data_IF_771140672196
#
_entry.id   IF_771140672196
#
_cell.length_a   1.000
_cell.length_b   1.000
_cell.length_c   1.000
_cell.angle_alpha   90.00
_cell.angle_beta   90.00
_cell.angle_gamma   90.00
#
_symmetry.space_group_name_H-M   'P 1'
#
loop_
_entity.id
_entity.type
_entity.pdbx_description
1 polymer ?
#
# COMPACT_ATOMS: atom_id res chain seq x y z
N UNK A 1 -24.40 16.65 14.83
CA UNK A 1 -24.38 15.49 15.94
C UNK A 1 -23.25 15.50 16.73
N UNK A 2 -23.57 15.83 18.04
CA UNK A 2 -22.17 15.67 19.18
C UNK A 2 -22.14 14.07 19.12
N UNK A 3 -20.57 14.15 18.91
CA UNK A 3 -20.01 12.69 18.58
C UNK A 3 -20.15 12.44 20.31
N UNK A 4 -20.51 11.50 20.45
CA UNK A 4 -20.16 11.35 22.26
C UNK A 4 -18.97 9.94 21.80
N UNK A 5 -18.18 10.93 22.80
CA UNK A 5 -16.44 10.51 23.36
C UNK A 5 -16.77 9.24 24.16
N UNK A 6 -16.43 8.20 23.37
CA UNK A 6 -16.20 7.06 24.56
C UNK A 6 -15.15 6.45 25.13
N UNK A 7 -15.00 6.99 25.96
CA UNK A 7 -13.93 6.49 27.01
C UNK A 7 -13.08 5.05 26.46
N UNK A 8 -12.00 5.21 26.44
CA UNK A 8 -11.11 3.97 26.36
C UNK A 8 -11.04 2.52 27.20
N UNK A 9 -11.48 1.85 26.61
CA UNK A 9 -11.81 0.41 27.37
C UNK A 9 -10.30 -0.48 28.25
N UNK A 10 -9.69 0.00 27.23
CA UNK A 10 -8.06 -0.50 27.53
C UNK A 10 -6.98 0.41 27.06
N UNK A 11 -5.80 0.74 27.67
CA UNK A 11 -4.50 0.95 27.09
C UNK A 11 -3.54 0.15 27.19
N UNK A 12 -2.77 -0.07 26.29
CA UNK A 12 -1.38 -0.91 25.90
C UNK A 12 0.00 0.40 26.11
N UNK A 13 1.02 -0.66 26.39
CA UNK A 13 2.09 -0.13 26.22
C UNK A 13 2.65 -0.78 25.39
N UNK A 14 2.52 0.04 23.67
CA UNK A 14 2.94 -0.77 22.60
C UNK A 14 4.67 -0.48 22.79
N UNK A 15 5.26 0.54 23.09
CA UNK A 15 6.48 0.93 22.55
C UNK A 15 7.54 -0.41 22.80
N UNK A 16 7.20 -1.34 23.28
CA UNK A 16 8.86 -3.08 22.91
C UNK A 16 8.25 -3.40 21.31
N UNK A 17 6.86 -3.19 21.20
CA UNK A 17 7.41 -4.01 19.66
C UNK A 17 5.96 -2.95 18.51
N UNK A 18 5.04 -2.03 19.64
CA UNK A 18 4.04 -1.24 18.32
C UNK A 18 4.88 -0.85 17.63
N UNK A 19 4.31 -0.87 15.88
CA UNK A 19 4.51 0.22 14.93
C UNK A 19 3.74 1.39 14.32
N UNK A 20 4.32 2.11 12.98
CA UNK A 20 3.35 3.23 12.51
C UNK A 20 2.73 2.72 12.11
N UNK A 21 2.56 1.64 11.67
CA UNK A 21 1.43 0.72 10.58
C UNK A 21 0.69 -0.10 11.79
N UNK A 22 -0.54 -0.63 11.55
CA UNK A 22 -1.48 -1.36 12.39
C UNK A 22 -2.16 -1.84 11.45
N UNK A 23 -2.95 -3.55 11.91
CA UNK A 23 -3.93 -3.94 10.75
C UNK A 23 -4.90 -4.47 12.22
N UNK A 24 -5.87 -4.91 11.41
CA UNK A 24 -6.82 -5.18 12.35
C UNK A 24 -7.58 -6.27 11.70
N UNK A 25 -7.94 -7.46 12.53
CA UNK A 25 -8.44 -8.57 11.57
C UNK A 25 -8.65 -9.45 12.75
N UNK A 26 -9.83 -10.06 12.87
CA UNK A 26 -9.94 -11.95 13.03
C UNK A 26 -9.20 -13.19 12.49
N UNK A 27 -8.07 -12.66 12.74
CA UNK A 27 -7.00 -13.84 12.18
C UNK A 27 -7.23 -15.26 12.49
N UNK A 28 -7.62 -15.46 13.67
CA UNK A 28 -7.80 -16.81 14.34
C UNK A 28 -8.94 -17.43 13.79
N UNK A 29 -10.19 -16.65 13.60
CA UNK A 29 -11.57 -17.24 13.67
C UNK A 29 -12.31 -17.49 14.40
N UNK A 30 -11.76 -16.78 15.71
CA UNK A 30 -12.69 -17.17 17.19
C UNK A 30 -14.06 -16.00 17.11
N UNK A 31 -13.75 -14.99 15.81
CA UNK A 31 -15.02 -14.11 16.30
C UNK A 31 -14.39 -12.47 16.76
N UNK A 32 -12.95 -12.41 17.20
CA UNK A 32 -12.79 -11.11 17.63
C UNK A 32 -11.66 -10.68 16.67
N UNK A 33 -11.50 -9.60 17.05
CA UNK A 33 -10.03 -9.49 16.16
C UNK A 33 -8.94 -8.64 17.03
N UNK A 34 -7.63 -9.66 16.19
CA UNK A 34 -6.70 -9.16 16.44
C UNK A 34 -5.73 -7.96 16.30
N UNK A 35 -5.21 -7.43 16.63
CA UNK A 35 -3.87 -5.76 16.03
C UNK A 35 -2.68 -7.08 15.47
N UNK A 36 -2.36 -6.48 14.15
CA UNK A 36 -0.81 -6.97 13.79
C UNK A 36 -0.22 -5.54 13.76
N UNK A 37 0.46 -5.51 14.23
CA UNK A 37 1.93 -4.09 14.21
C UNK A 37 3.27 -4.27 13.03
N UNK A 38 3.34 -3.95 12.47
CA UNK A 38 4.54 -3.91 11.84
C UNK A 38 5.47 -2.30 11.74
N UNK A 39 6.80 -2.83 12.58
CA UNK A 39 8.08 -2.06 12.71
C UNK A 39 8.62 -2.20 10.90
N UNK A 40 9.35 -1.26 10.35
CA UNK A 40 9.77 -1.39 9.43
C UNK A 40 10.29 0.13 8.64
N UNK A 41 11.22 -0.23 8.07
CA UNK A 41 11.71 0.62 7.20
C UNK A 41 10.89 1.32 6.49
N UNK A 42 10.23 0.15 5.76
CA UNK A 42 9.12 1.04 4.79
C UNK A 42 9.61 1.29 3.79
N UNK A 43 9.47 2.86 2.74
CA UNK A 43 10.31 3.53 1.54
C UNK A 43 11.61 3.91 2.29
N UNK A 44 11.69 3.76 3.50
CA UNK A 44 13.42 4.15 3.86
C UNK A 44 14.39 3.32 2.87
N UNK A 45 14.30 1.60 3.11
CA UNK A 45 14.95 0.51 2.85
C UNK A 45 14.99 0.83 0.91
N UNK A 46 14.65 2.14 0.66
CA UNK A 46 15.32 2.07 -0.80
C UNK A 46 16.86 3.05 -0.64
N UNK A 47 17.44 2.85 -1.75
CA UNK A 47 18.84 3.03 -1.84
C UNK A 47 19.28 4.76 -2.28
N UNK A 48 17.97 5.49 -1.92
CA UNK A 48 18.33 6.95 -2.12
C UNK A 48 17.94 7.39 -0.59
N UNK A 49 17.85 6.89 0.26
CA UNK A 49 17.65 7.08 1.77
C UNK A 49 18.97 6.13 2.38
N UNK A 50 19.61 5.18 1.73
CA UNK A 50 21.04 4.57 2.19
C UNK A 50 21.96 5.13 2.52
N UNK A 51 22.90 5.43 3.76
CA UNK A 51 24.13 6.28 4.06
C UNK A 51 25.21 5.37 3.24
N UNK A 52 25.48 4.12 2.79
CA UNK A 52 25.84 3.33 2.10
C UNK A 52 26.12 4.25 0.75
N UNK A 53 25.22 4.99 0.43
CA UNK A 53 25.09 5.70 -1.10
C UNK A 53 25.34 6.89 -1.16
N UNK A 54 26.46 7.99 -0.47
CA UNK A 54 26.19 9.32 0.13
C UNK A 54 26.40 10.03 -0.83
N UNK A 55 26.30 9.43 -2.41
CA UNK A 55 26.09 10.25 -3.61
C UNK A 55 25.38 11.18 -4.26
N UNK A 56 24.15 10.23 -3.44
CA UNK A 56 22.47 10.41 -3.78
C UNK A 56 21.86 11.84 -3.17
N UNK A 57 21.99 12.44 -3.41
CA UNK A 57 21.10 13.73 -2.82
C UNK A 57 19.77 13.20 -2.05
N UNK A 58 19.61 13.10 -1.13
CA UNK A 58 18.57 12.58 -0.21
C UNK A 58 18.82 12.65 1.44
N UNK A 59 17.89 12.72 2.01
CA UNK A 59 18.14 12.23 3.60
C UNK A 59 18.09 11.08 3.97
N UNK A 60 19.27 10.63 4.72
CA UNK A 60 19.96 9.47 5.03
C UNK A 60 19.18 9.02 6.26
N UNK A 61 18.97 7.99 6.22
CA UNK A 61 18.65 7.05 7.22
C UNK A 61 19.59 6.37 7.81
N UNK A 62 19.54 5.93 9.78
CA UNK A 62 20.76 5.04 9.98
C UNK A 62 20.46 3.47 9.50
N UNK A 63 21.56 2.60 9.15
CA UNK A 63 21.47 1.33 9.16
C UNK A 63 20.42 0.23 9.63
N UNK A 64 20.42 0.63 10.83
CA UNK A 64 19.56 0.31 11.83
C UNK A 64 18.16 0.21 11.60
N UNK A 65 17.97 1.66 11.06
CA UNK A 65 16.11 2.00 10.32
C UNK A 65 16.08 1.16 9.16
N UNK A 66 17.13 1.25 8.18
CA UNK A 66 17.14 0.21 6.89
C UNK A 66 16.83 -1.17 7.20
N UNK A 67 17.17 -1.50 8.35
CA UNK A 67 17.67 -3.02 8.15
C UNK A 67 15.78 -3.25 9.14
N UNK A 68 15.38 -2.50 10.12
CA UNK A 68 13.93 -2.75 10.74
C UNK A 68 13.10 -3.25 10.29
N UNK A 69 12.86 -4.50 10.94
CA UNK A 69 11.40 -5.07 10.42
C UNK A 69 10.91 -6.14 11.49
N UNK A 70 10.26 -6.09 11.95
CA UNK A 70 9.48 -7.14 13.18
C UNK A 70 7.47 -6.99 13.42
N UNK A 71 7.49 -8.00 12.74
CA UNK A 71 5.56 -8.23 12.88
C UNK A 71 5.17 -8.28 13.75
N UNK A 72 4.50 -7.96 14.92
CA UNK A 72 3.98 -8.30 16.22
C UNK A 72 2.35 -8.37 16.02
N UNK A 73 1.67 -9.73 15.93
CA UNK A 73 0.07 -9.63 16.52
C UNK A 73 0.15 -9.95 18.10
N UNK A 74 -1.03 -8.81 18.32
CA UNK A 74 -1.57 -9.07 20.12
C UNK A 74 -2.94 -9.04 20.34
N UNK A 75 -3.26 -9.93 21.12
CA UNK A 75 -5.05 -10.29 21.21
C UNK A 75 -5.45 -8.75 21.20
N UNK A 76 -6.95 -8.43 21.91
CA UNK A 76 -7.49 -7.75 22.49
C UNK A 76 -7.18 -7.14 24.09
N UNK A 77 -6.46 -7.87 24.15
CA UNK A 77 -6.15 -7.28 25.54
C UNK A 77 -4.73 -7.00 25.74
N UNK A 78 -3.80 -6.76 24.54
CA UNK A 78 -2.48 -6.67 24.19
C UNK A 78 -1.74 -7.43 24.46
N UNK A 79 -1.40 -9.48 24.66
CA UNK A 79 -0.84 -10.07 25.03
C UNK A 79 -0.45 -10.31 23.46
N UNK A 80 0.82 -10.24 23.40
CA UNK A 80 1.49 -10.65 22.00
C UNK A 80 0.85 -12.23 21.92
N UNK A 81 0.81 -13.14 20.96
CA UNK A 81 -0.16 -13.97 20.54
C UNK A 81 1.56 -15.06 19.73
N UNK A 82 2.02 -14.17 18.58
CA UNK A 82 3.45 -14.27 17.78
C UNK A 82 3.89 -13.01 18.06
N UNK A 83 5.24 -13.16 17.15
CA UNK A 83 6.51 -11.89 17.18
C UNK A 83 7.20 -12.93 15.68
N UNK A 84 7.81 -11.63 14.82
CA UNK A 84 8.30 -12.16 13.49
C UNK A 84 9.10 -10.66 13.04
N UNK A 85 10.89 -11.24 13.68
CA UNK A 85 11.62 -10.42 13.28
C UNK A 85 12.41 -9.71 14.95
N UNK A 86 12.83 -8.78 14.95
CA UNK A 86 13.37 -8.50 15.78
C UNK A 86 12.66 -6.53 15.87
N UNK A 87 12.27 -6.28 17.36
CA UNK A 87 11.85 -4.88 17.32
C UNK A 87 12.69 -3.76 17.70
N UNK A 88 12.56 -2.40 17.14
CA UNK A 88 13.40 -1.44 17.35
C UNK A 88 13.86 -1.46 18.78
N UNK A 89 15.12 -1.57 18.98
CA UNK A 89 15.62 -1.04 20.13
C UNK A 89 16.59 -0.14 20.69
N UNK A 90 17.09 0.67 19.80
CA UNK A 90 17.75 1.97 20.32
C UNK A 90 17.12 2.99 21.20
N UNK A 91 17.46 3.85 21.63
CA UNK A 91 17.19 5.11 22.84
C UNK A 91 16.28 5.89 21.69
N UNK A 92 16.63 5.94 20.87
CA UNK A 92 15.23 7.11 19.91
C UNK A 92 14.30 6.00 19.68
N UNK A 93 13.18 6.86 19.37
CA UNK A 93 12.41 6.76 18.48
C UNK A 93 12.85 6.06 17.33
N UNK A 94 12.44 4.69 16.62
CA UNK A 94 12.41 4.31 15.10
C UNK A 94 11.60 5.39 13.96
N UNK A 95 12.50 5.38 12.79
CA UNK A 95 12.19 6.44 11.36
C UNK A 95 11.59 5.71 11.19
N UNK A 96 10.48 5.98 10.47
CA UNK A 96 9.54 5.33 9.63
C UNK A 96 9.00 5.65 8.11
N UNK A 97 9.17 5.88 6.95
CA UNK A 97 8.32 6.30 6.11
C UNK A 97 7.50 5.15 5.11
N UNK A 98 6.45 5.76 5.85
CA UNK A 98 5.44 4.42 4.69
C UNK A 98 4.35 5.37 4.34
N UNK A 99 4.27 6.44 2.87
CA UNK A 99 3.65 7.05 1.84
C UNK A 99 2.44 6.15 2.24
N UNK A 100 1.00 6.73 3.00
CA UNK A 100 -0.03 5.95 2.82
C UNK A 100 -0.46 5.16 3.61
N UNK A 101 0.71 3.97 4.66
CA UNK A 101 0.28 3.03 5.40
C UNK A 101 0.06 1.86 4.66
N UNK A 102 0.01 1.50 3.20
CA UNK A 102 -0.40 0.58 2.25
C UNK A 102 0.75 0.19 2.09
N UNK A 103 1.75 -0.92 2.75
CA UNK A 103 3.09 -1.83 2.87
C UNK A 103 2.31 -3.03 3.11
N UNK A 104 0.85 -3.30 3.85
CA UNK A 104 0.71 -4.35 4.57
C UNK A 104 -0.77 -4.72 3.90
N UNK A 105 -0.76 -5.76 4.10
CA UNK A 105 -2.53 -6.08 3.78
C UNK A 105 -2.59 -7.27 4.61
N UNK A 106 -4.06 -8.23 5.00
CA UNK A 106 -4.32 -8.63 6.01
C UNK A 106 -5.54 -9.87 4.86
N UNK A 107 -5.17 -10.73 4.42
CA UNK A 107 -6.34 -11.28 3.45
C UNK A 107 -5.93 -12.78 3.35
N UNK A 108 -7.27 -13.33 2.98
CA UNK A 108 -6.87 -14.51 1.96
C UNK A 108 -6.88 -14.51 0.80
N UNK A 109 -5.41 -14.68 0.74
CA UNK A 109 -4.80 -14.65 -0.49
C UNK A 109 -5.06 -15.80 -1.54
N UNK A 110 -5.13 -16.82 -1.04
CA UNK A 110 -4.81 -17.97 -2.07
C UNK A 110 -6.14 -18.59 -2.06
N UNK A 111 -7.11 -18.48 -1.44
CA UNK A 111 -8.48 -18.74 -0.99
C UNK A 111 -8.61 -19.63 -0.20
N UNK A 112 -8.18 -20.42 0.79
CA UNK A 112 -7.93 -21.47 1.47
C UNK A 112 -9.02 -21.08 2.94
N UNK A 113 -9.30 -19.92 2.81
CA UNK A 113 -10.12 -19.70 4.22
C UNK A 113 -9.47 -19.38 5.53
N UNK A 114 -8.15 -18.88 5.23
CA UNK A 114 -7.21 -18.25 6.50
C UNK A 114 -6.63 -17.10 6.05
N UNK A 115 -6.25 -16.37 6.91
CA UNK A 115 -5.90 -14.75 6.54
C UNK A 115 -4.02 -14.97 6.25
N UNK A 116 -3.39 -14.28 5.42
CA UNK A 116 -2.13 -14.26 4.85
C UNK A 116 -2.00 -12.64 5.21
N UNK A 117 -0.72 -12.39 5.72
CA UNK A 117 0.05 -10.95 5.52
C UNK A 117 0.85 -10.83 4.36
N UNK A 118 0.24 -10.10 3.57
CA UNK A 118 0.91 -9.50 2.46
C UNK A 118 1.66 -8.37 2.67
N UNK A 119 3.24 -8.49 2.30
CA UNK A 119 4.26 -7.35 2.75
C UNK A 119 5.12 -6.50 1.61
N UNK A 120 5.33 -5.70 1.35
CA UNK A 120 6.74 -5.40 1.17
C UNK A 120 7.78 -5.14 2.46
N UNK A 121 8.70 -4.98 1.82
CA UNK A 121 10.01 -4.97 2.90
C UNK A 121 11.48 -5.34 1.90
N UNK A 122 11.84 -4.08 1.90
CA UNK A 122 13.19 -3.96 0.59
C UNK A 122 12.77 -4.32 -0.85
N UNK A 123 13.32 -4.81 -1.54
CA UNK A 123 13.19 -5.70 -2.19
C UNK A 123 12.39 -6.89 -2.64
N UNK A 124 11.57 -7.06 -1.52
CA UNK A 124 11.23 -8.40 -1.08
C UNK A 124 9.43 -7.96 -1.15
N UNK A 125 8.69 -9.05 -1.95
CA UNK A 125 7.30 -9.25 -1.53
C UNK A 125 7.10 -10.47 -1.15
N UNK A 126 6.55 -10.48 0.46
CA UNK A 126 6.50 -11.55 1.84
C UNK A 126 5.22 -11.71 1.65
N UNK A 127 4.57 -13.36 1.89
CA UNK A 127 3.54 -13.30 2.31
C UNK A 127 3.59 -14.41 3.57
N UNK A 128 3.28 -13.62 4.55
CA UNK A 128 3.26 -14.52 5.89
C UNK A 128 1.77 -15.48 6.05
N UNK A 129 1.54 -16.52 6.94
CA UNK A 129 0.65 -17.20 7.76
C UNK A 129 0.59 -16.57 9.02
N UNK A 130 -1.12 -15.55 8.77
CA UNK A 130 -0.83 -14.96 10.08
C UNK A 130 -1.51 -15.30 11.74
N UNK A 131 -1.65 -16.72 11.13
CA UNK A 131 -2.03 -17.44 12.64
C UNK A 131 -0.80 -17.72 13.45
N UNK A 132 0.08 -17.97 12.64
CA UNK A 132 1.74 -18.04 13.14
C UNK A 132 2.73 -17.36 12.81
N UNK A 133 2.70 -16.15 12.49
CA UNK A 133 3.79 -15.17 11.41
C UNK A 133 4.99 -16.67 10.91
N UNK A 134 4.75 -17.42 10.22
CA UNK A 134 5.89 -17.91 9.63
C UNK A 134 5.45 -17.49 8.18
N UNK A 135 6.70 -17.03 7.47
CA UNK A 135 6.81 -16.84 5.78
C UNK A 135 6.27 -18.15 5.44
N UNK A 136 5.25 -17.71 4.35
CA UNK A 136 4.61 -19.15 3.56
C UNK A 136 5.35 -18.64 2.22
N UNK A 137 5.87 -17.39 1.49
CA UNK A 137 5.94 -17.32 0.11
C UNK A 137 7.15 -15.90 0.24
N UNK A 138 8.30 -16.15 -0.51
CA UNK A 138 8.55 -14.67 -0.96
C UNK A 138 9.28 -14.38 -2.39
N UNK A 139 9.15 -13.11 -2.85
CA UNK A 139 9.87 -12.99 -3.91
C UNK A 139 10.33 -12.07 -4.29
N UNK A 140 11.45 -11.86 -4.88
CA UNK A 140 12.38 -10.65 -5.32
C UNK A 140 11.79 -10.07 -6.25
N UNK A 141 11.32 -8.49 -5.94
CA UNK A 141 11.23 -7.03 -6.55
C UNK A 141 12.52 -6.22 -7.43
N UNK A 142 12.18 -6.13 -8.83
CA UNK A 142 12.75 -5.58 -9.51
C UNK A 142 13.91 -4.60 -8.90
N UNK A 143 13.50 -3.71 -7.92
CA UNK A 143 14.20 -2.75 -7.12
C UNK A 143 13.74 -2.41 -5.72
N UNK A 144 14.61 -1.82 -5.30
CA UNK A 144 14.20 -1.29 -3.45
C UNK A 144 13.49 -0.19 -3.64
N UNK A 145 12.57 0.46 -4.47
CA UNK A 145 11.93 1.25 -4.65
C UNK A 145 10.62 0.73 -4.30
N UNK A 146 10.13 -0.22 -4.24
CA UNK A 146 9.37 -1.18 -3.66
C UNK A 146 8.56 -0.69 -2.73
N UNK A 147 7.31 -0.72 -2.74
CA UNK A 147 6.67 0.16 -1.26
C UNK A 147 5.05 0.17 -1.08
N UNK A 148 4.51 -0.07 -2.17
CA UNK A 148 3.31 -0.31 -1.91
C UNK A 148 2.52 -1.72 -2.28
N UNK A 149 1.48 -2.40 -1.75
CA UNK A 149 0.99 -3.62 -2.20
C UNK A 149 -0.60 -3.81 -1.47
N UNK A 150 -1.23 -4.51 -2.19
CA UNK A 150 -2.59 -4.95 -2.14
C UNK A 150 -3.05 -5.72 -2.77
N UNK A 151 -3.92 -6.72 -1.92
CA UNK A 151 -4.67 -7.65 -2.65
C UNK A 151 -6.23 -7.09 -3.42
N UNK A 152 -6.32 -7.35 -4.96
CA UNK A 152 -7.05 -6.89 -5.25
C UNK A 152 -7.64 -8.05 -6.06
N UNK A 153 -9.12 -7.74 -6.72
CA UNK A 153 -9.93 -8.76 -7.14
C UNK A 153 -10.10 -8.95 -8.54
N UNK A 154 -9.38 -9.57 -9.67
CA UNK A 154 -9.42 -9.03 -10.89
C UNK A 154 -9.96 -10.79 -11.68
N UNK A 155 -10.15 -11.95 -11.12
CA UNK A 155 -10.93 -12.54 -11.77
C UNK A 155 -12.06 -13.83 -10.54
N UNK A 156 -12.17 -14.83 -11.34
CA UNK A 156 -13.84 -15.11 -10.18
C UNK A 156 -13.15 -16.53 -9.98
N UNK A 157 -12.02 -16.63 -9.74
CA UNK A 157 -10.83 -17.94 -8.75
C UNK A 157 -11.53 -18.56 -7.54
N UNK A 158 -11.85 -16.80 -7.27
CA UNK A 158 -11.97 -17.15 -5.70
C UNK A 158 -10.64 -16.86 -4.94
N UNK A 159 -9.59 -16.26 -5.68
CA UNK A 159 -8.35 -15.86 -4.98
C UNK A 159 -7.88 -14.53 -5.12
N UNK A 160 -7.59 -13.93 -4.28
CA UNK A 160 -6.47 -12.90 -4.62
C UNK A 160 -5.59 -12.32 -5.61
N UNK A 161 -5.68 -11.25 -6.10
CA UNK A 161 -4.00 -11.22 -6.80
C UNK A 161 -3.51 -9.81 -6.03
N UNK A 162 -1.96 -9.99 -6.51
CA UNK A 162 -0.81 -8.53 -5.91
C UNK A 162 -0.66 -8.07 -6.79
N UNK A 163 -1.48 -6.53 -6.57
CA UNK A 163 -1.14 -5.26 -6.99
C UNK A 163 -0.12 -4.66 -6.27
N UNK A 164 1.59 -4.49 -6.50
CA UNK A 164 2.39 -3.85 -6.24
C UNK A 164 3.30 -2.92 -6.80
N UNK A 165 3.85 -1.68 -6.92
CA UNK A 165 4.72 -0.80 -7.11
C UNK A 165 5.84 -0.37 -6.37
N UNK A 166 6.70 0.10 -7.43
CA UNK A 166 7.36 1.23 -6.60
C UNK A 166 6.80 2.32 -6.25
N UNK A 167 6.50 2.85 -5.31
CA UNK A 167 6.76 4.18 -4.98
C UNK A 167 7.56 5.35 -4.67
N UNK A 168 9.10 5.18 -5.28
CA UNK A 168 10.21 6.15 -5.31
C UNK A 168 10.64 5.78 -6.45
N UNK A 169 11.72 7.02 -7.28
CA UNK A 169 12.13 6.77 -8.17
C UNK A 169 13.86 6.26 -7.53
N UNK A 170 14.46 5.93 -8.76
CA UNK A 170 15.84 5.88 -8.78
C UNK A 170 16.88 5.95 -9.75
N UNK A 171 18.13 5.68 -10.11
CA UNK A 171 18.63 6.11 -10.60
C UNK A 171 18.15 4.77 -12.31
N UNK A 172 17.46 3.81 -11.71
CA UNK A 172 16.85 2.69 -12.90
C UNK A 172 15.45 2.74 -13.20
N UNK A 173 14.84 3.51 -12.14
CA UNK A 173 13.51 3.30 -12.19
C UNK A 173 12.99 5.04 -12.13
N UNK A 174 11.47 4.70 -13.17
CA UNK A 174 10.90 6.30 -12.94
C UNK A 174 9.86 6.22 -11.44
N UNK A 175 9.53 7.88 -11.12
CA UNK A 175 8.59 7.85 -9.90
C UNK A 175 7.27 6.53 -10.24
N UNK A 176 7.03 5.92 -9.34
CA UNK A 176 5.65 5.15 -8.96
C UNK A 176 6.09 3.82 -10.06
N UNK A 177 6.89 3.76 -10.78
CA UNK A 177 7.28 2.56 -11.39
C UNK A 177 8.29 1.89 -11.36
N UNK A 178 8.27 0.31 -11.60
CA UNK A 178 7.44 -0.49 -12.23
C UNK A 178 5.93 -1.05 -11.52
N UNK A 179 4.98 -1.17 -11.93
CA UNK A 179 3.88 -1.63 -11.44
C UNK A 179 3.76 -3.55 -11.71
N UNK A 180 3.71 -4.17 -10.86
CA UNK A 180 3.47 -5.06 -11.24
C UNK A 180 2.28 -5.68 -10.67
N UNK A 181 1.14 -6.57 -11.46
CA UNK A 181 0.29 -7.41 -11.22
C UNK A 181 0.80 -9.41 -11.12
N UNK A 182 0.59 -9.87 -9.84
CA UNK A 182 0.85 -11.07 -9.88
C UNK A 182 -0.38 -12.19 -9.34
N UNK A 183 -0.52 -13.17 -9.45
CA UNK A 183 -1.11 -14.02 -8.67
C UNK A 183 -0.87 -14.45 -7.36
N UNK A 184 -2.14 -15.48 -6.73
CA UNK A 184 -1.44 -15.42 -5.40
C UNK A 184 -0.01 -16.34 -4.62
N UNK A 185 1.00 -16.94 -6.38
CA UNK A 185 1.98 -17.50 -5.85
C UNK A 185 3.26 -16.97 -6.28
N UNK A 186 2.57 -14.87 -5.99
CA UNK A 186 3.55 -14.54 -6.52
C UNK A 186 4.09 -14.77 -8.03
N UNK A 187 3.59 -15.34 -8.74
CA UNK A 187 4.05 -15.61 -10.13
C UNK A 187 3.80 -13.89 -11.21
N UNK A 188 3.84 -13.40 -11.89
CA UNK A 188 3.95 -12.48 -12.62
C UNK A 188 2.29 -13.02 -13.69
N UNK A 189 2.02 -12.07 -13.70
CA UNK A 189 0.56 -11.91 -14.65
C UNK A 189 0.86 -10.98 -15.92
N UNK A 190 1.35 -9.39 -15.23
CA UNK A 190 1.74 -8.67 -16.27
C UNK A 190 2.45 -7.37 -15.54
N UNK A 191 3.26 -6.71 -16.11
CA UNK A 191 4.23 -5.56 -15.65
C UNK A 191 3.78 -4.57 -16.44
N UNK A 192 3.88 -3.52 -15.96
CA UNK A 192 3.43 -1.73 -16.56
C UNK A 192 4.25 -0.75 -15.90
N UNK A 193 4.49 0.04 -17.08
CA UNK A 193 4.95 1.66 -16.80
C UNK A 193 4.09 2.36 -17.30
N UNK A 194 3.49 3.09 -16.18
CA UNK A 194 2.88 3.91 -16.01
C UNK A 194 3.02 5.62 -16.22
N UNK A 195 2.99 6.20 -16.99
CA UNK A 195 3.13 7.83 -16.98
C UNK A 195 2.46 8.59 -15.44
N UNK A 196 2.74 9.39 -14.95
CA UNK A 196 2.55 9.81 -13.35
C UNK A 196 1.84 8.74 -12.97
N UNK A 197 2.40 7.52 -12.71
CA UNK A 197 1.67 6.30 -11.92
C UNK A 197 1.96 6.96 -10.23
N UNK A 198 2.92 7.94 -9.66
CA UNK A 198 2.62 8.68 -8.26
C UNK A 198 2.51 7.17 -7.37
N UNK A 199 2.17 7.49 -6.04
CA UNK A 199 2.63 6.68 -4.61
C UNK A 199 1.99 5.76 -5.16
N UNK A 200 0.44 5.76 -5.35
CA UNK A 200 -0.29 4.67 -5.60
C UNK A 200 -1.47 3.80 -5.94
N UNK A 201 -1.89 2.70 -6.29
CA UNK A 201 -3.33 2.81 -7.33
C UNK A 201 -4.46 2.45 -6.42
N UNK A 202 -5.47 2.91 -6.92
CA UNK A 202 -6.87 2.86 -6.43
C UNK A 202 -7.67 1.56 -7.01
N UNK A 203 -8.87 0.92 -6.24
CA UNK A 203 -9.07 -0.10 -6.90
C UNK A 203 -10.73 -0.22 -6.53
N UNK A 204 -11.41 -0.66 -7.56
CA UNK A 204 -12.95 -0.45 -7.31
C UNK A 204 -13.53 -0.88 -8.43
N UNK A 205 -14.96 -1.82 -8.40
CA UNK A 205 -15.66 -2.27 -9.31
C UNK A 205 -16.16 -1.11 -9.51
N UNK A 206 -15.71 -0.33 -10.73
CA UNK A 206 -16.65 1.10 -11.16
C UNK A 206 -17.67 0.69 -12.49
N UNK A 207 -16.84 -0.62 -13.17
CA UNK A 207 -18.06 -0.92 -14.52
C UNK A 207 -19.15 -1.76 -14.00
N UNK A 208 -19.25 -2.76 -12.45
CA UNK A 208 -19.95 -3.71 -12.29
C UNK A 208 -20.11 -4.49 -12.64
N UNK A 209 -18.71 -4.79 -12.86
CA UNK A 209 -19.05 -7.03 -13.98
C UNK A 209 -18.34 -7.66 -12.53
N UNK A 210 -18.14 -6.93 -11.12
CA UNK A 210 -17.68 -7.78 -10.35
C UNK A 210 -16.17 -8.07 -9.84
N UNK A 211 -15.42 -6.78 -11.02
CA UNK A 211 -13.94 -6.97 -10.73
C UNK A 211 -13.35 -5.85 -10.49
N UNK A 212 -12.49 -5.45 -9.47
CA UNK A 212 -11.85 -4.10 -9.80
C UNK A 212 -10.83 -3.49 -10.71
N UNK A 213 -11.32 -2.37 -11.30
CA UNK A 213 -10.64 -1.47 -12.14
C UNK A 213 -9.62 -1.30 -11.15
N UNK A 214 -8.79 -0.96 -12.12
CA UNK A 214 -7.18 -0.16 -11.43
C UNK A 214 -6.55 1.41 -12.06
N UNK A 215 -6.96 2.14 -10.98
CA UNK A 215 -6.51 3.30 -10.79
C UNK A 215 -4.78 3.61 -10.61
N UNK A 216 -4.26 3.91 -11.65
CA UNK A 216 -3.01 4.04 -11.53
C UNK A 216 -2.67 5.29 -12.80
N UNK A 217 -1.99 5.93 -11.69
CA UNK A 217 -1.66 7.56 -11.57
C UNK A 217 -2.99 8.33 -12.33
N UNK A 218 -2.93 8.54 -13.54
CA UNK A 218 -4.14 9.64 -14.25
C UNK A 218 -4.39 8.82 -15.19
N UNK A 219 -4.97 7.48 -15.12
CA UNK A 219 -5.20 5.97 -15.84
C UNK A 219 -6.04 5.29 -15.27
N UNK A 220 -6.95 4.64 -15.58
CA UNK A 220 -7.90 4.32 -15.60
C UNK A 220 -7.39 2.23 -16.27
N UNK A 221 -7.84 1.55 -15.72
CA UNK A 221 -7.53 0.41 -16.32
C UNK A 221 -8.77 -0.99 -15.95
N UNK A 222 -9.10 -1.56 -16.69
CA UNK A 222 -9.93 -3.19 -17.00
C UNK A 222 -9.17 -3.42 -15.79
N UNK A 223 -9.94 -4.65 -15.29
CA UNK A 223 -9.41 -5.62 -14.28
C UNK A 223 -8.19 -6.70 -15.21
N UNK A 224 -8.43 -6.68 -15.99
CA UNK A 224 -7.15 -7.38 -17.22
C UNK A 224 -6.17 -6.26 -17.56
N UNK A 225 -5.82 -5.33 -17.58
CA UNK A 225 -4.93 -4.02 -17.28
C UNK A 225 -5.10 -3.40 -19.05
N UNK A 226 -6.30 -4.28 -19.55
CA UNK A 226 -6.88 -2.57 -20.34
C UNK A 226 -6.95 -1.03 -20.11
N UNK A 227 -6.52 -0.43 -21.05
CA UNK A 227 -6.59 0.80 -20.49
C UNK A 227 -8.73 1.21 -21.10
N UNK A 228 -9.16 1.73 -20.24
CA UNK A 228 -10.20 2.43 -20.29
C UNK A 228 -10.17 3.78 -20.76
N UNK A 229 -9.14 4.37 -19.73
CA UNK A 229 -8.83 5.89 -20.61
C UNK A 229 -7.87 6.15 -19.47
N UNK A 230 -7.19 7.34 -20.52
CA UNK A 230 -6.03 8.14 -19.75
C UNK A 230 -5.65 9.39 -19.37
N UNK A 231 -5.17 10.56 -18.69
CA UNK A 231 -5.03 11.65 -19.01
C UNK A 231 -3.15 11.53 -19.03
N UNK A 232 -2.94 12.64 -19.52
CA UNK A 232 -1.77 12.77 -19.89
C UNK A 232 -1.51 13.82 -18.01
N UNK A 233 -0.15 13.68 -17.70
CA UNK A 233 0.25 14.39 -16.41
C UNK A 233 0.10 15.79 -16.95
N UNK A 234 0.49 16.92 -16.10
CA UNK A 234 0.44 18.35 -16.52
C UNK A 234 1.86 18.76 -16.77
N UNK A 235 2.82 18.17 -16.49
CA UNK A 235 4.20 18.42 -16.56
C UNK A 235 5.08 17.52 -16.44
N UNK A 236 5.97 17.63 -16.87
CA UNK A 236 7.35 16.10 -17.10
C UNK A 236 6.99 15.80 -15.77
N UNK A 237 7.39 15.87 -14.32
CA UNK A 237 7.34 15.75 -13.29
C UNK A 237 6.17 15.49 -12.14
N UNK A 238 5.51 15.94 -13.22
CA UNK A 238 3.89 15.45 -11.95
C UNK A 238 3.77 13.97 -12.48
N UNK A 239 2.89 13.56 -11.21
CA UNK A 239 2.54 12.77 -10.85
C UNK A 239 1.32 12.41 -9.54
N UNK A 240 0.49 11.42 -10.00
CA UNK A 240 -0.48 11.26 -8.75
C UNK A 240 -0.06 11.16 -7.76
N UNK A 241 0.04 12.19 -6.70
CA UNK A 241 0.47 12.52 -5.05
C UNK A 241 -0.95 11.63 -4.37
N UNK A 242 -2.82 11.63 -4.37
CA UNK A 242 -3.29 10.75 -4.00
C UNK A 242 -4.32 10.71 -5.35
N UNK A 243 -6.25 9.82 -4.36
CA UNK A 243 -6.76 9.80 -5.63
C UNK A 243 -7.75 8.68 -4.68
N UNK A 244 -9.15 8.99 -4.77
CA UNK A 244 -10.69 8.47 -4.56
C UNK A 244 -11.46 8.10 -5.70
N UNK A 245 -12.13 6.38 -5.45
CA UNK A 245 -12.93 6.12 -6.01
C UNK A 245 -14.11 6.64 -5.71
N UNK A 246 -14.97 7.25 -5.38
CA UNK A 246 -16.27 7.12 -4.43
C UNK A 246 -17.76 8.01 -5.10
N UNK A 247 -18.31 7.45 -5.28
CA UNK A 247 -19.67 7.84 -5.31
C UNK A 247 -20.02 9.29 -4.62
N UNK A 248 -20.04 10.08 -5.31
CA UNK A 248 -19.48 11.83 -4.77
C UNK A 248 -21.26 12.34 -4.19
N UNK A 249 -22.20 11.84 -5.28
CA UNK A 249 -23.13 12.68 -5.39
C UNK A 249 -24.70 11.79 -5.15
N UNK A 250 -24.28 10.61 -4.57
CA UNK A 250 -25.17 9.31 -4.28
C UNK A 250 -26.25 8.66 -5.69
N UNK A 251 -25.51 8.75 -7.08
CA UNK A 251 -26.36 8.26 -7.96
C UNK A 251 -26.09 6.95 -8.49
N UNK A 252 -25.09 6.07 -7.79
CA UNK A 252 -24.64 5.05 -7.21
C UNK A 252 -23.69 4.74 -8.91
N UNK A 253 -23.41 5.41 -9.22
CA UNK A 253 -21.80 6.12 -10.12
C UNK A 253 -20.76 6.28 -9.70
N UNK A 254 -19.42 5.77 -10.37
CA UNK A 254 -18.32 6.68 -9.07
C UNK A 254 -17.53 7.81 -9.85
N UNK A 255 -17.64 8.36 -9.14
CA UNK A 255 -16.22 9.61 -9.30
C UNK A 255 -15.02 9.33 -9.23
N UNK A 256 -14.16 9.78 -9.93
CA UNK A 256 -12.71 9.39 -9.40
C UNK A 256 -11.76 11.08 -9.21
N UNK A 257 -11.62 10.85 -8.11
CA UNK A 257 -10.71 12.17 -7.64
C UNK A 257 -9.14 12.16 -7.65
N UNK A 258 -8.77 13.19 -8.26
CA UNK A 258 -7.27 12.94 -8.70
C UNK A 258 -6.35 14.24 -8.28
N UNK A 259 -5.54 13.97 -7.07
CA UNK A 259 -4.57 15.29 -6.86
C UNK A 259 -3.33 14.86 -7.44
N UNK A 260 -2.64 16.46 -8.00
CA UNK A 260 -1.53 16.21 -9.15
C UNK A 260 -0.57 16.69 -7.77
N UNK A 261 0.93 16.46 -7.83
CA UNK A 261 1.75 16.78 -7.68
C UNK A 261 2.24 18.12 -8.10
N UNK A 262 1.80 19.28 -7.35
CA UNK A 262 2.43 20.89 -7.75
C UNK A 262 1.52 21.46 -8.36
N UNK A 263 -0.05 20.47 -9.27
CA UNK A 263 -1.12 21.98 -9.88
C UNK A 263 -2.32 20.97 -8.77
N UNK A 264 -3.49 21.66 -9.85
CA UNK A 264 -4.65 21.22 -9.00
C UNK A 264 -4.96 19.97 -9.03
N UNK A 265 -6.31 19.27 -8.33
CA UNK A 265 -7.23 18.15 -8.25
C UNK A 265 -8.46 18.50 -9.42
N UNK A 266 -8.73 17.22 -9.52
CA UNK A 266 -9.77 17.37 -10.60
C UNK A 266 -10.80 15.73 -10.29
N UNK A 267 -11.64 15.75 -10.69
CA UNK A 267 -12.80 15.21 -10.24
C UNK A 267 -13.03 14.85 -12.05
N UNK A 268 -12.82 13.43 -12.36
CA UNK A 268 -13.58 12.89 -13.08
C UNK A 268 -15.18 12.11 -13.12
N UNK A 269 -15.63 11.62 -14.05
CA UNK A 269 -16.70 10.78 -14.43
C UNK A 269 -16.28 9.73 -14.22
N UNK A 270 -17.09 8.57 -13.94
CA UNK A 270 -16.25 6.78 -14.48
C UNK A 270 -15.61 6.86 -16.15
N UNK A 271 -16.33 7.35 -16.90
CA UNK A 271 -15.76 7.70 -18.58
C UNK A 271 -14.44 8.22 -18.74
N UNK A 272 -13.81 8.87 -17.33
CA UNK A 272 -12.63 9.83 -17.47
C UNK A 272 -13.13 11.24 -18.31
N UNK A 273 -14.13 11.47 -18.50
CA UNK A 273 -14.35 12.98 -18.77
C UNK A 273 -14.13 13.73 -17.25
N UNK A 274 -13.83 15.26 -17.93
CA UNK A 274 -13.74 15.92 -16.35
C UNK A 274 -14.99 16.32 -15.55
N UNK A 275 -15.31 16.58 -14.80
CA UNK A 275 -16.48 16.86 -13.96
C UNK A 275 -16.34 17.98 -13.53
N UNK A 276 -14.76 18.16 -12.70
CA UNK A 276 -14.71 18.96 -11.91
C UNK A 276 -13.38 19.12 -11.49
N UNK A 277 -12.45 20.76 -12.02
CA UNK A 277 -11.10 20.85 -11.59
C UNK A 277 -10.98 21.82 -10.43
N UNK A 278 -10.35 21.79 -9.67
CA UNK A 278 -10.30 22.27 -7.99
C UNK A 278 -9.17 22.92 -7.87
N UNK A 279 -8.51 24.13 -7.83
CA UNK A 279 -7.54 25.07 -7.33
C UNK A 279 -6.89 24.39 -6.48
N UNK A 280 -6.06 23.98 -6.32
CA UNK A 280 -4.82 23.52 -5.26
C UNK A 280 -3.67 23.92 -5.50
N UNK A 281 -3.02 24.19 -6.27
CA UNK A 281 -1.35 23.97 -6.63
C UNK A 281 -0.37 23.23 -6.07
N UNK A 282 -0.98 22.16 -4.94
CA UNK A 282 -0.42 21.08 -4.57
C UNK A 282 -1.43 20.58 -3.46
N UNK A 283 -1.50 18.88 -3.84
CA UNK A 283 -2.58 18.09 -3.06
C UNK A 283 -1.94 16.88 -2.50
N UNK A 284 -1.67 16.56 -1.52
CA UNK A 284 -1.71 14.94 -0.64
C UNK A 284 -2.67 14.97 0.25
#
# INVERSE_FOLDING_TARGET
MSVQWIEPTAVWDVRPWGGAMFRVADVNGDGKPEVLFLQSAGAHANEAFDPRHPELDYYKTGVEDQELFCLTLVDGNGDILWQTGTPWAEDRPFSWNGHWGRFCDLVDLDGDGKTEILLVHKDELRVYDATDGHLKNTRKLPNSGFNYTRAVRIDDSGQYHVFTKSGTSSREHSYGNPTLMLNHRLETVWTKQVEGAGHQGNFADVDGDGFDELLIGYSLFDHDGTPIWSHAPLSEDDHLDDSEIVDLDGDEEFEIAVAHDGHDAYIHNADGSIRRRISMHHCQ
#
